data_IF_681134550976
#
_entry.id   IF_681134550976
#
_cell.length_a   1.000
_cell.length_b   1.000
_cell.length_c   1.000
_cell.angle_alpha   90.00
_cell.angle_beta   90.00
_cell.angle_gamma   90.00
#
_symmetry.space_group_name_H-M   'P 1'
#
loop_
_entity.id
_entity.type
_entity.pdbx_description
1 polymer ?
#
# COMPACT_ATOMS: atom_id res chain seq x y z
N UNK A 1 54.02 -1.58 -15.35
CA UNK A 1 52.92 -0.07 -15.62
C UNK A 1 51.59 -0.48 -15.69
N UNK A 2 51.61 -1.13 -17.19
CA UNK A 2 50.34 -1.76 -18.19
C UNK A 2 49.68 -2.55 -17.05
N UNK A 3 50.56 -3.63 -16.92
CA UNK A 3 49.57 -5.02 -15.72
C UNK A 3 49.19 -4.29 -14.62
N UNK A 4 49.32 -2.80 -13.86
CA UNK A 4 49.04 -2.95 -12.80
C UNK A 4 47.63 -2.07 -13.10
N UNK A 5 47.50 -1.58 -14.14
CA UNK A 5 46.63 -0.64 -14.26
C UNK A 5 45.39 -1.71 -14.72
N UNK A 6 45.64 -2.90 -15.60
CA UNK A 6 44.69 -3.89 -15.84
C UNK A 6 44.33 -5.19 -14.58
N UNK A 7 45.02 -5.00 -13.93
CA UNK A 7 44.99 -5.60 -12.33
C UNK A 7 43.33 -4.41 -11.76
N UNK A 8 43.67 -2.97 -11.66
CA UNK A 8 42.91 -2.29 -11.31
C UNK A 8 41.51 -2.13 -11.76
N UNK A 9 41.65 -2.07 -13.30
CA UNK A 9 40.35 -2.22 -13.93
C UNK A 9 39.29 -3.50 -13.69
N UNK A 10 40.17 -4.52 -13.22
CA UNK A 10 39.61 -5.86 -13.40
C UNK A 10 38.91 -5.94 -11.55
N UNK A 11 39.45 -5.49 -10.76
CA UNK A 11 39.09 -5.05 -9.35
C UNK A 11 37.41 -4.41 -8.98
N UNK A 12 37.60 -2.56 -9.95
CA UNK A 12 36.52 -2.17 -9.86
C UNK A 12 35.42 -2.67 -10.77
N UNK A 13 35.41 -3.38 -12.10
CA UNK A 13 34.39 -3.98 -12.34
C UNK A 13 33.68 -5.28 -11.84
N UNK A 14 33.98 -5.72 -10.20
CA UNK A 14 33.77 -6.72 -9.55
C UNK A 14 33.20 -6.19 -8.40
N UNK A 15 33.40 -4.85 -7.92
CA UNK A 15 32.54 -4.13 -7.59
C UNK A 15 31.05 -3.13 -7.87
N UNK A 16 31.37 -3.23 -8.95
CA UNK A 16 29.76 -2.91 -9.49
C UNK A 16 28.47 -4.08 -9.25
N UNK A 17 29.13 -5.29 -9.38
CA UNK A 17 28.00 -6.67 -9.51
C UNK A 17 27.16 -6.38 -8.36
N UNK A 18 27.52 -5.62 -6.90
CA UNK A 18 27.14 -5.82 -5.93
C UNK A 18 25.74 -4.59 -5.56
N UNK A 19 25.18 -4.19 -6.17
CA UNK A 19 24.14 -2.97 -6.40
C UNK A 19 22.78 -4.07 -6.54
N UNK A 20 23.12 -4.45 -7.57
CA UNK A 20 21.77 -5.51 -8.05
C UNK A 20 20.66 -5.65 -6.41
N UNK A 21 19.39 -4.84 -6.55
CA UNK A 21 18.67 -4.67 -5.72
C UNK A 21 17.88 -6.17 -6.16
N UNK A 22 18.84 -7.60 -4.70
CA UNK A 22 17.85 -8.96 -4.37
C UNK A 22 16.33 -8.59 -4.46
N UNK A 23 15.46 -9.31 -5.34
CA UNK A 23 14.79 -9.45 -5.06
C UNK A 23 14.45 -10.80 -4.32
N UNK A 24 13.91 -10.73 -3.25
CA UNK A 24 13.88 -11.92 -2.33
C UNK A 24 13.58 -12.94 -2.54
N UNK A 25 15.01 -14.02 -3.17
CA UNK A 25 14.49 -14.95 -3.95
C UNK A 25 14.35 -16.26 -2.71
N UNK A 26 13.12 -15.81 -2.05
CA UNK A 26 12.45 -17.05 -1.41
C UNK A 26 11.39 -17.77 -2.40
N UNK A 27 11.22 -17.14 -3.62
CA UNK A 27 9.68 -17.69 -4.37
C UNK A 27 8.71 -16.77 -3.81
N UNK A 28 8.41 -16.35 -2.72
CA UNK A 28 7.08 -15.43 -2.21
C UNK A 28 6.48 -14.52 -3.27
N UNK A 29 5.25 -14.41 -3.46
CA UNK A 29 4.80 -12.77 -3.73
C UNK A 29 5.21 -11.71 -2.57
N UNK A 30 6.06 -10.59 -2.84
CA UNK A 30 6.23 -9.59 -2.27
C UNK A 30 4.56 -8.35 -2.46
N UNK A 31 3.76 -8.12 -1.61
CA UNK A 31 2.55 -8.17 -1.41
C UNK A 31 3.15 -6.59 -0.42
N UNK A 32 2.38 -5.36 -1.10
CA UNK A 32 2.91 -3.77 -0.20
C UNK A 32 1.28 -3.42 -0.29
N UNK A 33 0.93 -3.01 1.26
CA UNK A 33 -0.62 -3.19 1.83
C UNK A 33 -0.37 -1.25 2.08
N UNK A 34 -1.64 -0.93 2.54
CA UNK A 34 -1.63 0.68 2.64
C UNK A 34 -1.19 0.99 4.12
N UNK A 35 -2.83 0.42 4.74
CA UNK A 35 -2.37 0.50 6.86
C UNK A 35 -3.06 -0.27 6.96
N UNK A 36 -2.95 -0.32 8.17
CA UNK A 36 -2.83 -1.80 9.25
C UNK A 36 -4.45 -2.54 9.19
N UNK A 37 -5.27 -2.15 9.07
CA UNK A 37 -6.83 -3.12 8.54
C UNK A 37 -6.09 -3.85 6.98
N UNK A 38 -5.82 -3.88 6.16
CA UNK A 38 -6.02 -3.47 5.01
C UNK A 38 -4.62 -4.66 5.01
N UNK A 39 -3.12 -4.57 5.80
CA UNK A 39 -2.30 -5.43 5.97
C UNK A 39 -2.71 -6.67 6.66
N UNK A 40 -3.37 -6.68 7.95
CA UNK A 40 -4.18 -7.67 8.65
C UNK A 40 -4.64 -8.50 7.53
N UNK A 41 -5.66 -8.06 6.92
CA UNK A 41 -6.80 -9.01 6.30
C UNK A 41 -5.42 -9.87 5.01
N UNK A 42 -4.86 -8.74 4.28
CA UNK A 42 -4.07 -9.57 3.24
C UNK A 42 -3.21 -10.41 4.00
N UNK A 43 -2.53 -10.04 4.94
CA UNK A 43 -1.67 -11.47 5.96
C UNK A 43 -2.36 -12.82 6.41
N UNK A 44 -3.62 -12.63 6.56
CA UNK A 44 -4.08 -13.43 7.18
C UNK A 44 -4.70 -14.49 6.02
N UNK A 45 -5.50 -13.58 4.58
CA UNK A 45 -5.29 -14.37 3.48
C UNK A 45 -4.63 -15.10 2.35
N UNK A 46 -2.63 -14.11 2.09
CA UNK A 46 -1.63 -14.84 2.04
C UNK A 46 -1.00 -15.74 2.64
N UNK A 47 -1.33 -15.63 3.99
CA UNK A 47 -0.40 -16.85 4.82
C UNK A 47 1.01 -16.68 4.79
N UNK A 48 1.63 -17.76 4.38
CA UNK A 48 3.20 -18.02 3.79
C UNK A 48 3.38 -18.11 2.98
N UNK A 49 2.18 -17.58 1.87
CA UNK A 49 2.73 -17.59 0.35
C UNK A 49 3.10 -16.56 -0.92
N UNK A 50 3.30 -14.90 1.07
CA UNK A 50 3.68 -13.74 0.57
C UNK A 50 4.47 -12.96 1.67
N UNK A 51 5.34 -12.34 1.08
CA UNK A 51 5.87 -11.21 1.85
C UNK A 51 4.53 -9.84 2.14
N UNK A 52 4.32 -9.87 3.05
CA UNK A 52 3.39 -8.66 3.33
C UNK A 52 3.99 -7.61 3.51
N UNK A 53 4.01 -6.50 3.15
CA UNK A 53 4.75 -5.43 3.78
C UNK A 53 3.55 -4.00 4.00
N UNK A 54 3.54 -3.12 5.14
CA UNK A 54 2.93 -2.32 5.80
C UNK A 54 3.55 -0.80 5.39
N UNK A 55 2.76 -0.25 4.15
CA UNK A 55 3.27 1.28 3.80
C UNK A 55 3.19 2.46 4.68
N UNK A 56 1.67 2.36 5.81
CA UNK A 56 0.99 3.46 6.51
C UNK A 56 1.46 3.04 7.84
N UNK A 57 2.23 3.68 8.41
CA UNK A 57 2.88 3.26 10.14
C UNK A 57 1.21 3.60 10.32
N UNK A 58 1.37 3.01 12.19
CA UNK A 58 0.63 3.19 13.13
C UNK A 58 0.77 4.87 13.53
N UNK A 59 -0.51 5.88 13.55
CA UNK A 59 -0.59 7.07 14.18
C UNK A 59 -0.72 7.80 12.71
N UNK A 60 -0.58 7.77 11.37
CA UNK A 60 -0.48 8.08 10.18
C UNK A 60 -2.05 8.25 9.52
N UNK A 61 -2.80 9.72 9.22
CA UNK A 61 -3.72 9.35 9.01
C UNK A 61 -3.92 8.50 7.15
N UNK A 62 -4.70 7.23 7.20
CA UNK A 62 -4.59 7.07 5.59
C UNK A 62 -5.50 8.30 4.79
N UNK A 63 -6.02 8.98 4.68
CA UNK A 63 -6.89 9.32 3.95
C UNK A 63 -6.17 11.11 3.47
N UNK A 64 -5.45 11.44 4.41
CA UNK A 64 -4.44 12.65 4.20
C UNK A 64 -2.85 12.32 3.89
N UNK A 65 -2.74 10.71 3.27
CA UNK A 65 -0.99 10.45 3.11
C UNK A 65 -0.91 10.97 1.84
N UNK A 66 0.31 10.98 1.95
CA UNK A 66 1.21 11.33 0.62
C UNK A 66 2.54 10.31 0.22
N UNK A 67 2.41 9.83 -0.62
CA UNK A 67 3.27 8.97 -0.62
C UNK A 67 4.70 8.88 -0.90
N UNK A 68 5.80 8.84 0.01
CA UNK A 68 7.09 9.59 -0.81
C UNK A 68 7.37 9.04 -1.72
N UNK A 69 8.55 9.28 -2.21
CA UNK A 69 9.54 9.00 -3.47
C UNK A 69 9.66 7.37 -3.04
N UNK A 70 10.48 7.23 -1.83
CA UNK A 70 10.75 6.08 -1.51
C UNK A 70 9.59 4.96 -1.63
N UNK A 71 8.05 5.40 -0.57
CA UNK A 71 7.24 4.69 -1.19
C UNK A 71 6.45 4.04 -2.14
N UNK A 72 7.22 5.09 -3.28
CA UNK A 72 6.07 5.44 -4.32
C UNK A 72 7.13 3.72 -5.38
N UNK A 73 8.30 4.40 -5.22
CA UNK A 73 9.62 2.60 -5.42
C UNK A 73 9.17 1.59 -4.80
N UNK A 74 8.73 1.81 -3.55
CA UNK A 74 8.30 0.52 -3.21
C UNK A 74 7.08 -0.41 -3.85
N UNK A 75 6.01 0.42 -3.90
CA UNK A 75 5.00 -0.39 -4.74
C UNK A 75 5.02 -0.63 -5.98
N UNK A 76 6.25 0.33 -7.07
CA UNK A 76 6.59 -0.02 -8.19
C UNK A 76 7.58 -1.28 -8.31
N UNK A 77 8.00 -1.63 -7.32
CA UNK A 77 8.96 -3.08 -6.69
C UNK A 77 8.03 -4.23 -6.49
N UNK A 78 7.14 -3.87 -6.35
CA UNK A 78 6.22 -5.06 -5.49
C UNK A 78 5.35 -5.67 -6.65
N UNK A 79 5.29 -7.24 -6.10
CA UNK A 79 4.37 -7.83 -6.94
C UNK A 79 2.74 -7.73 -7.46
N UNK A 80 2.29 -7.13 -6.03
CA UNK A 80 0.71 -6.82 -6.18
C UNK A 80 1.26 -5.86 -4.93
N UNK A 81 -0.22 -4.70 -5.32
CA UNK A 81 -0.34 -3.35 -4.09
C UNK A 81 -1.87 -3.72 -4.31
N UNK A 82 -2.19 -3.43 -2.28
CA UNK A 82 -3.13 -3.81 -2.16
C UNK A 82 -4.22 -2.10 -1.25
N UNK A 83 -4.56 -2.22 -1.67
CA UNK A 83 -5.72 -0.81 -1.26
C UNK A 83 -6.93 -0.90 -0.68
N UNK A 84 -7.50 -0.20 0.44
CA UNK A 84 -8.97 -0.55 0.36
C UNK A 84 -9.50 0.27 -0.25
N UNK A 85 -9.83 1.53 -0.84
CA UNK A 85 -10.35 1.53 -1.87
C UNK A 85 -10.58 3.66 -1.50
N UNK A 86 -10.87 4.39 -3.13
CA UNK A 86 -10.51 4.76 -3.26
C UNK A 86 -10.84 6.80 -2.44
N UNK A 87 -11.90 6.25 -1.79
CA UNK A 87 -12.24 6.80 -0.72
C UNK A 87 -11.83 7.37 -0.01
N UNK A 88 -11.19 6.03 0.97
CA UNK A 88 -10.56 6.12 2.32
C UNK A 88 -8.98 6.65 2.09
N UNK A 89 -8.43 6.12 0.79
CA UNK A 89 -7.47 6.35 0.07
C UNK A 89 -6.94 7.37 -0.87
N UNK A 90 -7.06 8.71 -0.68
CA UNK A 90 -7.60 9.69 -1.88
C UNK A 90 -6.73 10.03 -2.91
N UNK A 91 -5.03 9.80 -2.22
CA UNK A 91 -3.82 9.61 -2.99
C UNK A 91 -3.35 8.53 -4.10
N UNK A 92 -4.38 7.67 -3.53
CA UNK A 92 -4.29 6.24 -4.37
C UNK A 92 -4.74 6.37 -6.05
N UNK A 93 -5.78 6.94 -6.41
CA UNK A 93 -5.99 7.09 -8.20
C UNK A 93 -4.62 7.55 -8.63
N UNK A 94 -4.16 8.89 -8.43
CA UNK A 94 -2.97 9.58 -9.17
C UNK A 94 -1.80 8.59 -8.90
N UNK A 95 -1.88 7.99 -7.72
CA UNK A 95 -0.64 6.68 -8.05
C UNK A 95 -1.03 5.76 -8.88
N UNK A 96 -2.40 4.74 -9.07
CA UNK A 96 -2.33 4.02 -9.51
C UNK A 96 -2.67 4.66 -11.20
N UNK A 97 -2.22 5.90 -11.49
CA UNK A 97 -1.75 6.17 -13.11
C UNK A 97 -0.26 6.48 -13.55
N UNK A 98 0.37 5.94 -12.64
CA UNK A 98 2.04 5.85 -12.60
C UNK A 98 2.34 4.31 -12.82
N UNK A 99 1.55 3.39 -12.35
CA UNK A 99 1.96 2.19 -12.05
C UNK A 99 1.99 1.69 -13.48
N UNK A 100 3.61 0.50 -13.68
CA UNK A 100 3.53 -0.04 -14.67
C UNK A 100 2.10 -1.27 -14.61
N UNK A 101 0.91 -1.35 -14.86
CA UNK A 101 0.24 -2.27 -14.81
C UNK A 101 0.51 -3.90 -15.39
N UNK A 102 1.86 -3.89 -15.98
CA UNK A 102 1.72 -5.38 -16.26
C UNK A 102 2.80 -5.37 -15.54
N UNK A 103 3.24 -4.92 -14.16
CA UNK A 103 4.34 -5.13 -13.46
C UNK A 103 3.72 -5.66 -12.14
N UNK A 104 2.73 -4.51 -11.82
CA UNK A 104 2.02 -4.62 -10.28
C UNK A 104 1.13 -4.67 -10.77
N UNK A 105 0.22 -6.12 -9.77
CA UNK A 105 -1.44 -6.29 -10.09
C UNK A 105 -1.67 -5.05 -8.81
N UNK A 106 -2.95 -4.68 -9.12
CA UNK A 106 -3.83 -3.47 -7.79
C UNK A 106 -4.45 -4.43 -7.70
N UNK A 107 -5.24 -4.46 -6.32
CA UNK A 107 -6.38 -5.04 -5.69
C UNK A 107 -6.92 -4.17 -4.73
N UNK A 108 -8.37 -3.79 -5.13
CA UNK A 108 -9.01 -2.46 -3.94
C UNK A 108 -9.61 -3.80 -3.35
N UNK A 109 -9.23 -3.84 -1.78
CA UNK A 109 -9.96 -4.69 -0.65
C UNK A 109 -11.02 -4.84 -0.87
N UNK A 110 -12.39 -3.88 -0.78
CA UNK A 110 -13.89 -3.58 -0.75
C UNK A 110 -13.88 -3.98 -2.14
N UNK A 111 -13.15 -4.22 -3.31
CA UNK A 111 -13.99 -5.12 -4.81
C UNK A 111 -14.89 -3.94 -5.18
N UNK A 112 -15.91 -4.34 -5.66
CA UNK A 112 -17.26 -3.88 -6.13
C UNK A 112 -18.23 -3.41 -5.35
N UNK A 113 -17.70 -3.80 -3.61
CA UNK A 113 -18.70 -3.60 -2.71
C UNK A 113 -19.86 -2.01 -2.87
N UNK A 114 -20.47 -2.08 -3.02
CA UNK A 114 -21.91 -0.70 -2.83
C UNK A 114 -21.52 -0.18 -1.39
N UNK A 115 -20.95 1.21 -1.19
CA UNK A 115 -20.64 1.75 -0.22
C UNK A 115 -22.08 2.52 0.28
N UNK A 116 -22.16 2.32 1.20
CA UNK A 116 -23.88 3.12 2.04
C UNK A 116 -23.12 4.70 1.66
N UNK A 117 -24.33 5.23 1.23
CA UNK A 117 -24.17 6.74 1.85
C UNK A 117 -23.98 7.11 3.12
N UNK A 118 -23.12 8.24 3.37
CA UNK A 118 -22.55 8.50 5.08
C UNK A 118 -24.04 9.33 5.10
N UNK A 119 -24.53 8.47 6.71
CA UNK A 119 -26.17 8.75 7.85
C UNK A 119 -25.56 10.83 7.75
N UNK A 120 -26.66 10.90 7.68
CA UNK A 120 -27.10 12.31 7.56
C UNK A 120 -26.61 12.04 9.64
N UNK A 121 -25.81 13.26 10.15
CA UNK A 121 -25.72 12.99 11.26
C UNK A 121 -27.23 14.15 11.72
N UNK A 122 -27.39 13.25 12.57
CA UNK A 122 -28.86 14.35 12.95
C UNK A 122 -27.79 15.22 14.34
N UNK A 123 -28.00 16.84 13.49
CA UNK A 123 -27.81 17.94 14.23
C UNK A 123 -28.60 18.09 15.67
N UNK A 124 -27.58 17.04 16.58
CA UNK A 124 -27.54 17.24 18.34
C UNK A 124 -27.07 18.64 18.59
N UNK A 125 -27.62 19.76 18.48
CA UNK A 125 -26.87 21.24 18.89
C UNK A 125 -25.98 21.07 19.22
N UNK A 126 -24.94 20.56 19.14
CA UNK A 126 -23.53 21.25 19.83
C UNK A 126 -22.78 22.17 19.36
N UNK A 127 -22.85 23.17 19.66
CA UNK A 127 -21.91 24.64 19.47
C UNK A 127 -20.84 24.38 19.60
N UNK A 128 -20.00 23.93 18.60
CA UNK A 128 -18.17 23.81 18.71
C UNK A 128 -17.93 23.83 17.32
N UNK A 129 -17.61 24.48 16.61
CA UNK A 129 -17.01 25.00 15.34
C UNK A 129 -15.74 24.43 15.19
N UNK A 130 -15.92 23.39 14.92
CA UNK A 130 -14.85 22.63 14.10
C UNK A 130 -15.44 22.45 12.35
N UNK A 131 -14.83 22.75 11.24
CA UNK A 131 -14.70 22.48 9.42
C UNK A 131 -14.98 21.36 9.42
N UNK A 132 -16.75 20.73 9.38
CA UNK A 132 -16.71 19.25 9.03
C UNK A 132 -16.51 19.19 7.36
N UNK A 133 -15.52 18.23 7.94
CA UNK A 133 -15.22 17.42 6.23
C UNK A 133 -16.31 16.50 5.65
N UNK A 134 -17.09 16.73 4.98
CA UNK A 134 -18.47 16.22 4.18
C UNK A 134 -17.70 14.79 3.52
N UNK A 135 -18.35 14.01 3.69
CA UNK A 135 -17.47 12.34 3.10
C UNK A 135 -19.07 12.18 2.43
N UNK A 136 -18.70 11.90 0.97
CA UNK A 136 -20.06 11.42 0.39
C UNK A 136 -20.42 10.24 0.48
N UNK A 137 -19.49 9.21 1.09
CA UNK A 137 -19.61 7.79 1.71
C UNK A 137 -19.27 7.26 3.32
N UNK A 138 -19.72 6.61 3.85
CA UNK A 138 -18.80 6.20 4.85
C UNK A 138 -18.02 4.74 4.46
N UNK A 139 -17.11 4.65 5.32
CA UNK A 139 -16.60 3.16 4.67
C UNK A 139 -17.28 2.26 5.07
N UNK A 140 -17.04 0.73 4.87
CA UNK A 140 -18.19 -0.08 5.39
C UNK A 140 -18.07 -0.83 6.02
N UNK A 141 -18.98 -0.48 7.95
CA UNK A 141 -18.38 -0.88 8.69
C UNK A 141 -19.11 -2.64 8.85
N UNK A 142 -17.90 -3.63 9.19
CA UNK A 142 -17.97 -4.64 8.85
C UNK A 142 -18.87 -5.65 10.52
N UNK A 143 -19.81 -5.76 9.80
CA UNK A 143 -20.97 -6.28 10.89
C UNK A 143 -20.81 -7.18 10.57
N UNK A 144 -19.97 -7.79 11.64
CA UNK A 144 -19.73 -9.52 11.71
C UNK A 144 -21.00 -9.91 12.50
N UNK A 145 -22.44 -10.13 12.18
CA UNK A 145 -23.16 -10.81 12.84
C UNK A 145 -22.57 -12.36 13.07
N UNK A 146 -22.15 -12.13 14.30
CA UNK A 146 -22.09 -13.76 15.10
C UNK A 146 -23.37 -14.37 14.87
N UNK A 147 -23.89 -15.08 14.52
CA UNK A 147 -24.78 -15.50 14.76
C UNK A 147 -24.43 -16.86 15.49
N UNK A 148 -24.58 -16.57 16.57
CA UNK A 148 -24.85 -17.81 17.94
C UNK A 148 -26.49 -18.51 17.27
N UNK A 149 -25.95 -20.05 17.67
CA UNK A 149 -26.82 -21.00 17.79
C UNK A 149 -26.12 -22.34 17.92
#
# INVERSE_FOLDING_TARGET
MKKISLLLASLCALFLVACSNQKQADGKLNIVTTFYPVYEFTKQVAGDTANVELLIGAGTEPHEYEPSAKAVAKIQDADTFVYENENMETWVPKLLDTLDKKKVKTIKATGDMLLLPGGEEEEGDHDHGEEGHHHEFDPPCLVITSSCH
#
